data_IF_636615820976
#
_entry.id   IF_636615820976
#
_cell.length_a   1.000
_cell.length_b   1.000
_cell.length_c   1.000
_cell.angle_alpha   90.00
_cell.angle_beta   90.00
_cell.angle_gamma   90.00
#
_symmetry.space_group_name_H-M   'P 1'
#
loop_
_entity.id
_entity.type
_entity.pdbx_description
1 polymer ?
#
# COMPACT_ATOMS: atom_id res chain seq x y z
N UNK A 1 13.75 -38.68 4.81
CA UNK A 1 14.43 -36.92 4.90
C UNK A 1 13.88 -37.01 5.96
N UNK A 2 14.71 -36.69 7.23
CA UNK A 2 14.66 -36.05 8.98
C UNK A 2 14.76 -34.53 8.53
N UNK A 3 14.16 -33.62 8.64
CA UNK A 3 13.94 -32.02 9.09
C UNK A 3 14.43 -32.05 10.45
N UNK A 4 16.00 -32.04 10.10
CA UNK A 4 16.55 -31.44 11.49
C UNK A 4 16.13 -30.01 11.17
N UNK A 5 15.19 -29.55 12.50
CA UNK A 5 14.83 -28.30 13.18
C UNK A 5 16.72 -28.22 13.14
N UNK A 6 17.36 -26.97 12.32
CA UNK A 6 18.93 -26.50 13.18
C UNK A 6 18.50 -25.15 13.76
N UNK A 7 18.48 -25.68 15.00
CA UNK A 7 18.45 -24.41 16.53
C UNK A 7 19.37 -23.89 16.69
N UNK A 8 20.22 -23.50 15.88
CA UNK A 8 21.52 -23.08 15.91
C UNK A 8 21.61 -21.66 15.90
N UNK A 9 21.74 -21.37 17.43
CA UNK A 9 21.34 -19.45 17.54
C UNK A 9 19.86 -19.00 17.86
N UNK A 10 18.79 -19.94 18.07
CA UNK A 10 17.79 -19.53 18.51
C UNK A 10 17.70 -18.44 19.53
N UNK A 11 16.94 -17.14 19.71
CA UNK A 11 17.13 -16.39 20.75
C UNK A 11 15.67 -16.41 21.19
N UNK A 12 14.75 -17.02 21.88
CA UNK A 12 13.49 -16.53 22.30
C UNK A 12 13.57 -15.89 23.26
N UNK A 13 13.57 -14.65 23.72
CA UNK A 13 14.03 -13.55 25.12
C UNK A 13 12.39 -13.23 25.42
N UNK A 14 11.74 -12.97 24.83
CA UNK A 14 10.26 -12.12 25.18
C UNK A 14 9.60 -13.52 25.96
N UNK A 15 8.70 -12.92 26.85
CA UNK A 15 7.65 -13.61 28.00
C UNK A 15 6.88 -14.33 26.78
N UNK A 16 6.28 -16.03 26.77
CA UNK A 16 5.89 -16.63 25.69
C UNK A 16 5.90 -16.76 24.41
N UNK A 17 7.57 -16.15 24.03
CA UNK A 17 7.89 -15.98 22.78
C UNK A 17 8.41 -17.62 22.45
N UNK A 18 8.26 -17.71 20.70
CA UNK A 18 8.66 -18.99 20.36
C UNK A 18 9.50 -18.71 18.89
N UNK A 19 11.00 -19.40 19.04
CA UNK A 19 12.03 -18.89 17.94
C UNK A 19 12.61 -20.76 17.64
N UNK A 20 12.22 -20.73 16.43
CA UNK A 20 12.47 -22.30 15.88
C UNK A 20 13.46 -22.06 13.98
N UNK A 21 14.21 -22.37 14.07
CA UNK A 21 15.14 -22.38 13.09
C UNK A 21 16.67 -21.80 13.43
N UNK A 22 17.35 -21.53 12.14
CA UNK A 22 18.39 -20.92 12.21
C UNK A 22 19.36 -19.35 12.40
N UNK A 23 19.65 -18.88 13.73
CA UNK A 23 19.87 -17.25 14.00
C UNK A 23 18.40 -16.65 14.33
N UNK A 24 17.45 -17.17 14.62
CA UNK A 24 16.21 -16.79 15.19
C UNK A 24 16.07 -15.98 16.12
N UNK A 25 15.17 -14.47 16.58
CA UNK A 25 15.58 -14.18 17.58
C UNK A 25 13.58 -13.64 18.51
N UNK A 26 13.60 -13.99 18.97
CA UNK A 26 11.69 -13.58 19.16
C UNK A 26 11.63 -12.73 20.94
N UNK A 27 12.21 -11.70 20.32
CA UNK A 27 12.84 -11.10 21.50
C UNK A 27 11.03 -10.19 22.23
N UNK A 28 10.11 -9.86 21.44
CA UNK A 28 8.68 -9.06 22.10
C UNK A 28 8.05 -10.68 22.79
N UNK A 29 7.50 -9.55 23.64
CA UNK A 29 6.24 -10.61 24.24
C UNK A 29 5.70 -11.36 23.56
N UNK A 30 5.22 -12.61 23.47
CA UNK A 30 4.22 -13.27 22.52
C UNK A 30 4.63 -13.13 21.49
N UNK A 31 6.07 -12.72 20.47
CA UNK A 31 6.15 -13.07 19.56
C UNK A 31 6.74 -14.40 19.05
N UNK A 32 6.62 -14.57 17.85
CA UNK A 32 7.33 -15.69 17.04
C UNK A 32 7.76 -15.40 15.86
N UNK A 33 9.13 -16.14 15.87
CA UNK A 33 10.13 -16.09 14.72
C UNK A 33 10.59 -17.22 14.59
N UNK A 34 10.35 -17.58 12.65
CA UNK A 34 10.75 -19.12 11.83
C UNK A 34 11.21 -18.82 11.17
N UNK A 35 12.50 -19.77 10.42
CA UNK A 35 13.12 -19.49 9.77
C UNK A 35 14.65 -19.65 10.00
N UNK A 36 15.02 -19.01 8.65
CA UNK A 36 16.82 -18.51 8.46
C UNK A 36 17.07 -16.78 8.90
N UNK A 37 17.59 -16.44 10.11
CA UNK A 37 18.12 -15.04 10.32
C UNK A 37 16.97 -14.08 10.75
N UNK A 38 15.60 -15.20 10.80
CA UNK A 38 14.14 -13.92 11.37
C UNK A 38 14.42 -13.15 12.72
N UNK A 39 13.70 -12.18 12.80
CA UNK A 39 13.69 -11.04 13.88
C UNK A 39 12.44 -10.59 14.74
N UNK A 40 11.70 -11.43 15.37
CA UNK A 40 10.63 -10.93 15.73
C UNK A 40 10.52 -10.01 17.20
N UNK A 41 10.55 -9.06 17.31
CA UNK A 41 11.02 -7.86 18.34
C UNK A 41 10.15 -7.10 18.77
N UNK A 42 8.84 -7.21 18.19
CA UNK A 42 7.60 -6.42 18.51
C UNK A 42 6.71 -6.70 19.44
N UNK A 43 6.16 -7.13 20.63
CA UNK A 43 5.14 -7.15 21.31
C UNK A 43 4.09 -8.24 20.31
N UNK A 44 3.61 -9.58 20.52
CA UNK A 44 2.92 -9.97 19.47
C UNK A 44 2.78 -9.75 18.08
N UNK A 45 4.41 -9.44 17.91
CA UNK A 45 4.69 -9.61 16.52
C UNK A 45 5.32 -11.06 15.83
N UNK A 46 5.02 -11.28 14.55
CA UNK A 46 5.43 -12.61 13.78
C UNK A 46 6.38 -12.36 12.48
N UNK A 47 7.22 -13.05 12.87
CA UNK A 47 8.57 -12.94 11.88
C UNK A 47 8.86 -14.27 11.18
N UNK A 48 8.47 -14.83 9.81
CA UNK A 48 8.60 -16.18 8.97
C UNK A 48 9.41 -15.75 8.01
N UNK A 49 10.27 -16.70 7.90
CA UNK A 49 11.50 -16.94 6.28
C UNK A 49 12.71 -16.93 6.20
N UNK A 50 12.91 -16.43 5.83
CA UNK A 50 14.64 -15.64 5.84
C UNK A 50 14.83 -14.22 5.67
N UNK A 51 15.62 -13.65 6.62
CA UNK A 51 15.69 -12.53 6.84
C UNK A 51 14.68 -11.32 7.24
N UNK A 52 13.33 -11.99 7.87
CA UNK A 52 12.26 -11.13 8.05
C UNK A 52 12.42 -10.53 9.48
N UNK A 53 12.14 -9.15 9.16
CA UNK A 53 11.94 -8.29 10.53
C UNK A 53 10.49 -8.10 11.26
N UNK A 54 9.79 -8.29 12.28
CA UNK A 54 8.66 -8.03 12.38
C UNK A 54 9.13 -7.15 13.56
N UNK A 55 9.28 -5.81 14.01
CA UNK A 55 9.44 -4.81 14.95
C UNK A 55 8.04 -4.42 15.31
N UNK A 56 7.53 -3.85 14.92
CA UNK A 56 6.12 -3.21 15.06
C UNK A 56 5.28 -3.97 16.14
N UNK A 57 4.93 -3.33 17.08
CA UNK A 57 3.52 -4.04 18.04
C UNK A 57 2.63 -4.86 17.26
N UNK A 58 2.41 -5.96 17.30
CA UNK A 58 1.49 -6.79 16.76
C UNK A 58 1.50 -6.49 14.87
N UNK A 59 3.07 -6.10 14.40
CA UNK A 59 3.15 -6.62 13.55
C UNK A 59 3.33 -7.98 12.66
N UNK A 60 3.57 -8.47 11.44
CA UNK A 60 3.73 -9.57 10.62
C UNK A 60 4.68 -9.22 9.46
N UNK A 61 6.08 -10.78 9.44
CA UNK A 61 6.51 -9.97 8.20
C UNK A 61 6.89 -11.17 7.74
N UNK A 62 6.60 -11.90 6.72
CA UNK A 62 6.54 -13.02 6.10
C UNK A 62 7.30 -13.02 4.54
N UNK A 63 7.90 -13.98 4.30
CA UNK A 63 9.37 -14.08 3.25
C UNK A 63 10.44 -14.39 2.99
N UNK A 64 10.92 -13.47 2.10
CA UNK A 64 12.42 -13.31 2.06
C UNK A 64 12.73 -11.99 2.29
N UNK A 65 13.50 -11.37 3.15
CA UNK A 65 14.16 -10.09 3.46
C UNK A 65 12.83 -8.81 3.75
N UNK A 66 11.75 -9.36 4.39
CA UNK A 66 10.61 -8.71 4.83
C UNK A 66 10.67 -7.76 6.18
N UNK A 67 10.72 -6.37 6.19
CA UNK A 67 10.30 -5.97 7.34
C UNK A 67 8.63 -5.08 7.63
N UNK A 68 8.20 -5.79 8.84
CA UNK A 68 7.25 -5.01 9.19
C UNK A 68 6.99 -4.11 10.23
N UNK A 69 7.35 -3.23 10.44
CA UNK A 69 8.16 -1.80 11.28
C UNK A 69 7.08 -0.88 11.98
N UNK A 70 6.01 -0.69 11.55
CA UNK A 70 4.89 -0.23 11.65
C UNK A 70 4.10 -0.44 12.57
N UNK A 71 3.44 -0.42 13.85
CA UNK A 71 2.03 -1.07 15.09
C UNK A 71 1.04 -1.93 13.90
N UNK A 72 1.09 -2.95 14.27
CA UNK A 72 -0.01 -3.54 13.46
C UNK A 72 0.43 -3.94 11.90
N UNK A 73 1.13 -3.47 11.61
CA UNK A 73 1.65 -3.43 10.47
C UNK A 73 1.71 -4.63 9.87
N UNK A 74 1.54 -5.10 8.75
CA UNK A 74 2.07 -6.63 7.70
C UNK A 74 2.81 -6.36 6.36
N UNK A 75 4.04 -7.17 6.52
CA UNK A 75 4.86 -7.29 5.31
C UNK A 75 4.94 -8.39 4.71
N UNK A 76 4.41 -8.78 3.94
CA UNK A 76 4.38 -10.46 2.74
C UNK A 76 4.63 -10.22 1.45
N UNK A 77 5.72 -11.61 1.22
CA UNK A 77 6.77 -11.87 -0.03
C UNK A 77 8.13 -11.74 -0.03
N UNK A 78 8.87 -11.03 -1.06
CA UNK A 78 10.26 -10.22 -1.21
C UNK A 78 10.49 -9.28 -0.85
N UNK A 79 11.48 -9.04 -0.46
CA UNK A 79 12.05 -7.31 0.07
C UNK A 79 11.27 -5.97 0.11
N UNK A 80 10.04 -6.73 0.62
CA UNK A 80 8.90 -5.47 0.72
C UNK A 80 9.09 -5.10 2.31
N UNK A 81 8.58 -3.84 2.27
CA UNK A 81 8.49 -3.25 3.38
C UNK A 81 7.25 -2.23 4.12
N UNK A 82 6.59 -2.47 5.51
CA UNK A 82 5.58 -2.04 6.00
C UNK A 82 5.85 -0.87 6.95
N UNK A 83 6.05 0.26 7.35
CA UNK A 83 6.54 1.03 8.09
C UNK A 83 5.48 1.84 8.55
N UNK A 84 3.89 1.67 7.74
CA UNK A 84 3.13 2.74 8.30
C UNK A 84 2.55 1.85 9.57
N UNK A 85 1.55 2.74 10.36
CA UNK A 85 0.42 1.89 11.37
C UNK A 85 -0.31 1.36 10.57
N UNK A 86 -0.59 0.86 10.88
CA UNK A 86 -1.83 -0.41 10.50
C UNK A 86 -1.65 -0.35 8.72
N UNK A 87 -0.57 -0.48 7.94
CA UNK A 87 -0.39 -0.69 6.48
C UNK A 87 0.08 -2.07 6.13
N UNK A 88 -0.21 -2.75 5.09
CA UNK A 88 -0.11 -3.75 4.40
C UNK A 88 0.98 -3.52 3.37
N UNK A 89 1.71 -4.15 3.41
CA UNK A 89 2.80 -4.19 2.07
C UNK A 89 3.06 -6.01 1.39
N UNK A 90 2.63 -5.70 0.12
CA UNK A 90 2.60 -7.47 -0.59
C UNK A 90 2.64 -7.60 -1.69
N UNK A 91 4.22 -8.64 -1.78
CA UNK A 91 4.52 -8.75 -3.48
C UNK A 91 6.45 -8.71 -3.68
N UNK A 92 6.53 -8.09 -4.53
CA UNK A 92 8.05 -8.11 -4.40
C UNK A 92 8.62 -6.30 -4.16
N UNK A 93 9.18 -6.39 -3.60
CA UNK A 93 10.38 -4.90 -3.29
C UNK A 93 9.28 -4.11 -3.35
N UNK A 94 7.85 -4.24 -3.04
CA UNK A 94 7.27 -3.30 -2.79
C UNK A 94 7.41 -2.24 -1.05
N UNK A 95 7.12 -0.92 -0.68
CA UNK A 95 7.06 0.04 0.54
C UNK A 95 6.29 0.66 0.55
N UNK A 96 5.49 0.61 1.79
CA UNK A 96 4.26 1.02 2.44
C UNK A 96 4.83 1.78 3.59
N UNK A 97 4.52 3.47 3.65
CA UNK A 97 4.91 3.90 5.26
C UNK A 97 3.64 5.07 5.28
N UNK A 98 2.49 5.07 4.81
CA UNK A 98 1.50 5.84 4.84
C UNK A 98 0.62 5.10 5.95
N UNK A 99 0.04 5.56 6.92
CA UNK A 99 -1.23 5.26 7.58
C UNK A 99 -2.22 4.14 6.87
N UNK A 100 -2.44 3.27 7.85
CA UNK A 100 -3.37 2.32 6.67
C UNK A 100 -3.38 1.97 5.54
N UNK A 101 -2.51 1.92 4.75
CA UNK A 101 -2.26 1.89 3.71
C UNK A 101 -1.89 0.94 2.86
N UNK A 102 -2.37 0.10 1.65
CA UNK A 102 -2.76 -1.11 1.18
C UNK A 102 -1.27 -1.03 -0.04
N UNK A 103 -0.43 -1.42 -0.14
CA UNK A 103 0.51 -1.93 -1.64
C UNK A 103 0.50 -3.21 -2.06
N UNK A 104 0.26 -3.59 -2.78
CA UNK A 104 0.37 -5.09 -3.98
C UNK A 104 1.67 -5.04 -4.87
N UNK A 105 1.41 -5.91 -5.15
CA UNK A 105 2.30 -6.22 -6.95
C UNK A 105 3.76 -6.25 -7.07
N UNK A 106 4.52 -5.35 -7.89
CA UNK A 106 6.40 -4.99 -7.19
C UNK A 106 6.31 -3.82 -7.69
N UNK A 107 7.57 -3.34 -7.24
CA UNK A 107 8.59 -2.45 -7.26
C UNK A 107 7.30 -1.16 -7.74
N UNK A 108 6.58 -0.76 -6.47
CA UNK A 108 5.69 0.31 -6.55
C UNK A 108 6.64 1.76 -6.52
N UNK A 109 5.87 2.77 -7.07
CA UNK A 109 6.34 4.03 -7.21
C UNK A 109 6.76 4.76 -5.60
N UNK A 110 8.05 4.94 -5.85
CA UNK A 110 8.86 5.73 -4.66
C UNK A 110 8.24 6.94 -3.49
N UNK A 111 7.19 7.25 -4.02
CA UNK A 111 6.29 8.54 -3.57
C UNK A 111 4.82 8.10 -3.59
N UNK A 112 4.54 6.77 -3.84
CA UNK A 112 3.06 6.58 -4.21
C UNK A 112 2.15 6.00 -2.59
N UNK A 113 3.42 5.72 -1.58
CA UNK A 113 3.54 5.15 -0.34
C UNK A 113 3.89 5.89 0.88
N UNK A 114 4.77 7.01 0.10
CA UNK A 114 5.68 7.55 1.06
C UNK A 114 5.36 9.65 1.01
N UNK A 115 3.72 9.68 1.31
CA UNK A 115 3.27 10.57 1.55
C UNK A 115 3.42 11.83 2.23
N UNK A 116 2.96 11.26 3.05
CA UNK A 116 2.69 12.25 4.38
C UNK A 116 2.69 11.93 6.21
N UNK A 117 1.74 10.63 6.52
CA UNK A 117 1.57 10.91 7.43
C UNK A 117 1.46 8.99 7.33
N UNK A 118 2.56 8.54 8.46
CA UNK A 118 2.63 7.23 8.51
C UNK A 118 2.13 6.65 10.10
N UNK A 119 1.59 7.97 10.71
CA UNK A 119 0.91 7.46 11.99
C UNK A 119 -0.16 7.79 12.33
N UNK A 120 -1.25 8.58 11.70
CA UNK A 120 -2.99 8.82 12.06
C UNK A 120 -3.19 9.49 10.53
N UNK A 121 -4.30 9.43 10.17
CA UNK A 121 -5.81 9.38 9.10
C UNK A 121 -4.54 10.57 8.30
N UNK A 122 -4.73 10.32 7.28
CA UNK A 122 -4.98 11.52 6.41
C UNK A 122 -5.57 11.62 5.24
N UNK A 123 -6.42 12.31 4.84
CA UNK A 123 -6.42 12.82 3.62
C UNK A 123 -6.03 12.50 2.05
N UNK A 124 -5.05 13.20 2.50
CA UNK A 124 -3.51 12.84 1.66
C UNK A 124 -2.75 11.43 1.53
N UNK A 125 -2.99 10.77 2.59
CA UNK A 125 -2.50 9.67 2.18
C UNK A 125 -3.09 8.68 1.53
N UNK A 126 -2.28 8.17 0.94
CA UNK A 126 -2.70 6.80 0.19
C UNK A 126 -3.47 5.63 0.30
N UNK A 127 -4.54 5.38 0.14
CA UNK A 127 -5.38 4.27 0.66
C UNK A 127 -4.81 2.73 -0.31
N UNK A 128 -4.83 2.50 -1.37
CA UNK A 128 -4.27 1.50 -1.69
C UNK A 128 -3.76 1.84 -3.43
N UNK A 129 -2.81 1.42 -3.65
CA UNK A 129 -1.75 0.98 -4.37
C UNK A 129 -1.75 -0.54 -5.09
N UNK A 130 -1.80 -0.51 -6.44
CA UNK A 130 -1.36 -1.73 -7.19
C UNK A 130 0.13 -1.05 -8.05
N UNK A 131 1.71 -1.79 -7.82
CA UNK A 131 2.92 -1.62 -8.16
C UNK A 131 2.78 -2.28 -9.29
N UNK A 132 3.54 -2.17 -10.33
CA UNK A 132 3.99 -2.74 -11.54
C UNK A 132 5.00 -2.45 -12.28
N UNK A 133 6.03 -1.88 -11.44
CA UNK A 133 7.49 -1.47 -12.30
C UNK A 133 8.18 -2.91 -12.73
N UNK A 134 8.79 -2.62 -13.32
CA UNK A 134 10.03 -3.96 -13.42
C UNK A 134 11.33 -4.41 -13.08
N UNK A 135 11.83 -3.57 -12.39
CA UNK A 135 12.58 -3.36 -11.46
C UNK A 135 12.75 -2.14 -10.32
N UNK A 136 14.55 -2.08 -10.01
CA UNK A 136 14.26 -0.94 -9.51
C UNK A 136 14.31 0.45 -9.45
N UNK A 137 14.42 0.80 -10.65
CA UNK A 137 15.43 1.82 -11.84
C UNK A 137 13.96 1.81 -12.34
N UNK A 138 12.81 0.90 -12.79
CA UNK A 138 11.47 1.32 -13.27
C UNK A 138 10.38 0.75 -12.85
N UNK A 139 10.78 2.12 -11.83
CA UNK A 139 9.22 1.50 -10.69
C UNK A 139 8.01 2.07 -10.93
N UNK A 140 7.06 1.82 -10.96
CA UNK A 140 5.73 2.44 -11.69
C UNK A 140 4.37 1.81 -10.99
N UNK A 141 3.10 2.51 -10.85
CA UNK A 141 1.97 1.77 -9.99
C UNK A 141 0.72 1.92 -11.49
N UNK A 142 0.37 0.86 -11.39
CA UNK A 142 -0.84 0.94 -12.26
C UNK A 142 -2.16 1.51 -12.11
N UNK A 143 -2.05 1.58 -10.48
CA UNK A 143 -3.71 2.30 -9.85
C UNK A 143 -3.35 2.57 -8.47
N UNK A 144 -3.42 4.02 -8.39
CA UNK A 144 -3.74 4.37 -7.09
C UNK A 144 -4.98 4.96 -6.52
N UNK A 145 -4.57 4.87 -5.22
CA UNK A 145 -6.07 5.52 -4.67
C UNK A 145 -6.01 6.14 -3.39
N UNK A 146 -6.19 6.95 -2.89
CA UNK A 146 -5.97 8.02 -2.27
C UNK A 146 -7.13 7.89 -1.20
N UNK A 147 -7.19 8.30 0.41
CA UNK A 147 -8.48 8.51 1.27
C UNK A 147 -9.09 9.75 0.76
N UNK A 148 -9.08 10.47 0.63
CA UNK A 148 -9.96 11.82 -0.28
C UNK A 148 -10.33 11.62 -1.57
N UNK A 149 -10.48 9.92 -1.81
CA UNK A 149 -11.74 9.66 -2.93
C UNK A 149 -10.56 9.48 -3.92
N UNK A 150 -9.56 10.33 -4.28
CA UNK A 150 -9.16 10.19 -5.99
C UNK A 150 -8.85 9.39 -6.41
N UNK A 151 -9.28 8.74 -7.49
CA UNK A 151 -8.30 7.57 -8.11
C UNK A 151 -7.11 7.93 -9.39
N UNK A 152 -6.09 7.15 -9.67
CA UNK A 152 -5.61 7.10 -10.88
C UNK A 152 -5.24 6.08 -11.27
N UNK A 153 -5.79 6.04 -12.67
CA UNK A 153 -4.84 4.43 -13.61
C UNK A 153 -3.53 5.41 -14.34
N UNK A 154 -2.60 4.57 -14.69
CA UNK A 154 -1.35 4.96 -14.89
C UNK A 154 -1.49 4.96 -16.27
N UNK A 155 -2.41 4.57 -16.97
CA UNK A 155 -2.61 3.79 -18.93
C UNK A 155 -4.12 3.74 -18.98
N UNK A 156 -4.49 3.08 -19.75
CA UNK A 156 -5.77 2.75 -20.28
C UNK A 156 -6.94 2.38 -19.69
N UNK A 157 -8.30 3.04 -19.29
CA UNK A 157 -9.09 1.82 -18.53
C UNK A 157 -10.31 1.62 -19.60
N UNK A 158 -10.57 0.32 -19.87
CA UNK A 158 -11.21 -0.18 -20.10
C UNK A 158 -12.60 -0.37 -19.93
N UNK A 159 -13.58 0.00 -19.52
CA UNK A 159 -14.96 -0.36 -18.82
C UNK A 159 -16.00 -0.82 -20.42
N UNK A 160 -16.50 -2.08 -19.98
CA UNK A 160 -17.43 -2.71 -20.89
C UNK A 160 -18.66 -2.69 -20.80
N UNK A 161 -19.68 -1.99 -19.58
CA UNK A 161 -20.54 -1.45 -19.20
C UNK A 161 -20.65 0.15 -18.88
N UNK A 162 -21.19 0.77 -18.49
CA UNK A 162 -21.78 1.84 -18.26
C UNK A 162 -20.93 2.76 -17.05
N UNK A 163 -20.36 3.97 -17.84
CA UNK A 163 -20.26 4.95 -16.47
C UNK A 163 -20.63 5.88 -15.99
N UNK A 164 -21.06 5.52 -14.74
CA UNK A 164 -22.15 6.65 -14.41
C UNK A 164 -21.04 7.71 -13.61
N UNK A 165 -21.36 9.10 -14.06
CA UNK A 165 -20.47 10.14 -13.34
C UNK A 165 -22.02 11.33 -13.18
N UNK A 166 -21.43 11.28 -11.63
CA UNK A 166 -22.48 12.21 -11.12
C UNK A 166 -22.22 13.59 -11.13
N UNK A 167 -21.28 13.81 -11.65
CA UNK A 167 -21.24 15.31 -11.77
C UNK A 167 -21.15 15.79 -13.20
N UNK A 168 -21.17 16.96 -13.64
CA UNK A 168 -21.25 17.79 -15.00
C UNK A 168 -19.54 17.68 -15.40
N UNK A 169 -18.94 16.38 -15.37
CA UNK A 169 -17.47 16.01 -15.85
C UNK A 169 -17.56 15.47 -17.27
N UNK A 170 -18.96 15.47 -17.81
CA UNK A 170 -19.16 14.36 -18.71
C UNK A 170 -19.00 15.72 -19.84
N UNK A 171 -17.89 15.91 -20.43
CA UNK A 171 -17.31 15.84 -21.96
C UNK A 171 -16.96 17.38 -22.20
N UNK A 172 -16.33 18.23 -21.26
CA UNK A 172 -15.60 19.98 -21.97
C UNK A 172 -15.52 19.56 -23.58
N UNK A 173 -15.23 18.30 -23.91
CA UNK A 173 -14.52 18.27 -25.30
C UNK A 173 -15.73 18.08 -26.16
N UNK A 174 -16.60 18.13 -25.98
CA UNK A 174 -18.06 17.61 -27.03
C UNK A 174 -18.70 19.38 -26.81
N UNK A 175 -18.55 20.27 -25.35
CA UNK A 175 -19.28 21.29 -25.26
C UNK A 175 -18.83 22.44 -26.27
N UNK A 176 -19.68 23.13 -27.11
CA UNK A 176 -18.64 23.84 -28.17
C UNK A 176 -19.18 25.26 -27.63
N UNK A 177 -18.47 26.01 -27.20
CA UNK A 177 -18.92 27.20 -26.84
C UNK A 177 -19.71 28.16 -27.50
N UNK A 178 -21.35 28.47 -27.60
CA UNK A 178 -21.49 29.08 -28.38
C UNK A 178 -21.36 30.33 -28.59
N UNK A 179 -19.84 31.10 -27.80
CA UNK A 179 -19.41 31.89 -28.29
C UNK A 179 -20.21 33.38 -28.83
N UNK A 180 -20.40 33.99 -30.00
CA UNK A 180 -20.76 35.22 -30.66
C UNK A 180 -22.60 34.95 -30.31
N UNK A 181 -22.75 33.64 -31.05
CA UNK A 181 -23.78 32.89 -30.92
C UNK A 181 -25.34 32.76 -29.82
N UNK A 182 -24.80 33.20 -28.78
CA UNK A 182 -25.67 32.62 -27.65
C UNK A 182 -26.00 34.41 -27.42
N UNK A 183 -25.72 35.08 -27.83
CA UNK A 183 -26.46 36.11 -27.76
C UNK A 183 -27.71 36.46 -28.43
N UNK A 184 -27.42 36.13 -29.95
CA UNK A 184 -28.22 36.13 -31.04
C UNK A 184 -29.10 34.33 -30.75
N UNK A 185 -29.13 33.57 -30.65
CA UNK A 185 -30.05 32.78 -29.72
C UNK A 185 -30.83 33.09 -28.49
N UNK A 186 -30.28 33.72 -27.87
CA UNK A 186 -31.30 34.59 -26.99
C UNK A 186 -32.00 35.60 -27.21
N UNK A 187 -32.17 36.06 -28.50
CA UNK A 187 -32.71 37.19 -29.18
C UNK A 187 -33.84 36.43 -29.98
N UNK A 188 -33.97 34.79 -30.55
CA UNK A 188 -34.87 34.31 -31.30
C UNK A 188 -35.96 33.85 -30.74
N UNK A 189 -35.91 33.40 -29.11
CA UNK A 189 -37.08 33.15 -28.54
C UNK A 189 -38.23 34.57 -27.79
N UNK A 190 -37.99 35.72 -28.55
CA UNK A 190 -39.01 36.55 -28.22
C UNK A 190 -38.88 37.14 -26.70
N UNK A 191 -38.10 36.38 -25.42
CA UNK A 191 -38.34 36.25 -23.69
C UNK A 191 -37.09 37.13 -23.72
N UNK A 192 -37.66 38.38 -23.54
CA UNK A 192 -36.76 39.16 -22.39
C UNK A 192 -36.70 38.45 -21.19
N UNK A 193 -35.47 38.20 -20.59
CA UNK A 193 -35.37 38.15 -19.13
C UNK A 193 -34.35 39.69 -18.74
N UNK A 194 -35.45 40.76 -18.02
CA UNK A 194 -34.29 41.57 -17.31
C UNK A 194 -33.53 40.74 -16.26
N UNK A 195 -32.41 41.65 -16.04
CA UNK A 195 -31.66 41.25 -14.78
C UNK A 195 -32.18 41.92 -13.38
#
# INVERSE_FOLDING_TARGET
MNAQVSTNNTSPTGTNASAMGQSTTASGSRSTAMGYSTTASGNQSTAMGSSSTASGSRSTAMGQSTTASGYASTSMGSLTTASGIVSTAMGDNTTVSDFASLVIGQYNSTGSSVTNNATSFSTSNTAFVIGNGADSSNKSDAFKVMFNGDTTVSNDLTVSGDVVISSDARLKSNIVSLGSTLPKLLQIDGKSYEM
#
